data_IF_828104109555
#
_entry.id   IF_828104109555
#
_cell.length_a   1.000
_cell.length_b   1.000
_cell.length_c   1.000
_cell.angle_alpha   90.00
_cell.angle_beta   90.00
_cell.angle_gamma   90.00
#
_symmetry.space_group_name_H-M   'P 1'
#
loop_
_entity.id
_entity.type
_entity.pdbx_description
1 polymer ?
#
# COMPACT_ATOMS: atom_id res chain seq x y z
N UNK A 1 -21.59 4.51 18.31
CA UNK A 1 -21.84 3.33 17.79
C UNK A 1 -23.56 3.01 17.46
N UNK A 2 -23.76 3.00 16.06
CA UNK A 2 -24.71 2.54 16.12
C UNK A 2 -25.29 1.19 15.91
N UNK A 3 -26.57 0.94 16.29
CA UNK A 3 -27.15 -1.02 16.26
C UNK A 3 -28.00 -1.02 15.34
N UNK A 4 -27.60 -0.95 13.94
CA UNK A 4 -27.94 -1.35 12.79
C UNK A 4 -29.47 -2.41 12.59
N UNK A 5 -28.80 -3.26 13.55
CA UNK A 5 -30.26 -4.34 13.36
C UNK A 5 -31.23 -3.65 14.03
N UNK A 6 -31.34 -2.86 15.47
CA UNK A 6 -31.95 -2.51 16.06
C UNK A 6 -32.93 -1.05 15.00
N UNK A 7 -32.05 -0.63 13.84
CA UNK A 7 -32.54 0.54 13.64
C UNK A 7 -33.24 0.00 11.92
N UNK A 8 -32.66 -1.56 12.18
CA UNK A 8 -33.63 -1.98 10.43
C UNK A 8 -35.00 -2.78 11.26
N UNK A 9 -35.37 -2.85 12.90
CA UNK A 9 -36.49 -3.59 13.07
C UNK A 9 -36.32 -4.93 12.52
N UNK A 10 -37.25 -5.79 13.63
CA UNK A 10 -37.54 -7.08 13.55
C UNK A 10 -37.92 -7.92 12.06
N UNK A 11 -37.31 -8.65 11.96
CA UNK A 11 -36.67 -9.71 10.53
C UNK A 11 -36.28 -10.78 11.01
N UNK A 12 -36.45 -12.11 9.84
CA UNK A 12 -36.34 -12.78 9.76
C UNK A 12 -34.59 -12.93 8.69
N UNK A 13 -33.86 -14.27 9.57
CA UNK A 13 -32.08 -14.37 8.12
C UNK A 13 -31.84 -13.01 8.69
N UNK A 14 -30.82 -13.36 7.46
CA UNK A 14 -29.93 -12.71 7.27
C UNK A 14 -30.16 -10.86 6.07
N UNK A 15 -28.95 -10.17 6.19
CA UNK A 15 -28.59 -9.25 5.38
C UNK A 15 -26.86 -9.29 5.11
N UNK A 16 -27.17 -9.50 3.82
CA UNK A 16 -25.56 -9.66 2.85
C UNK A 16 -24.98 -7.84 2.79
N UNK A 17 -23.93 -7.23 2.48
CA UNK A 17 -23.51 -6.08 2.42
C UNK A 17 -22.49 -6.28 1.74
N UNK A 18 -22.31 -5.71 0.09
CA UNK A 18 -21.20 -6.03 -0.69
C UNK A 18 -19.99 -5.53 -0.23
N UNK A 19 -18.64 -6.47 0.09
CA UNK A 19 -17.18 -5.85 0.12
C UNK A 19 -16.82 -4.41 -0.65
N UNK A 20 -16.53 -3.46 -0.11
CA UNK A 20 -16.12 -2.36 -0.63
C UNK A 20 -14.63 -2.71 -1.80
N UNK A 21 -14.86 -2.51 -2.80
CA UNK A 21 -13.48 -2.26 -3.80
C UNK A 21 -12.49 -1.43 -4.00
N UNK A 22 -11.48 -1.34 -3.90
CA UNK A 22 -10.50 -0.34 -4.04
C UNK A 22 -10.14 -0.05 -5.70
N UNK A 23 -10.80 0.99 -6.40
CA UNK A 23 -10.79 1.18 -7.49
C UNK A 23 -9.34 1.38 -8.15
N UNK A 24 -9.24 0.80 -9.72
CA UNK A 24 -7.85 1.03 -9.96
C UNK A 24 -7.75 2.44 -9.83
N UNK A 25 -7.84 3.80 -10.18
CA UNK A 25 -7.50 5.20 -10.01
C UNK A 25 -7.21 5.22 -8.32
N UNK A 26 -7.58 4.75 -7.74
CA UNK A 26 -7.63 5.06 -5.95
C UNK A 26 -5.86 4.31 -5.81
N UNK A 27 -5.45 2.89 -6.41
CA UNK A 27 -3.96 2.49 -5.80
C UNK A 27 -3.63 3.33 -6.88
N UNK A 28 -3.66 3.42 -8.26
CA UNK A 28 -2.77 4.05 -9.33
C UNK A 28 -2.31 5.51 -8.76
N UNK A 29 -3.30 6.42 -7.65
CA UNK A 29 -2.93 7.11 -7.13
C UNK A 29 -1.89 7.28 -6.24
N UNK A 30 -1.84 6.07 -5.71
CA UNK A 30 -0.67 6.42 -4.57
C UNK A 30 0.32 5.54 -5.34
N UNK A 31 0.58 4.77 -6.36
CA UNK A 31 1.18 4.24 -7.19
C UNK A 31 1.93 5.87 -7.44
N UNK A 32 1.70 6.82 -8.10
CA UNK A 32 2.29 8.18 -8.13
C UNK A 32 3.21 8.87 -7.37
N UNK A 33 2.64 8.30 -6.06
CA UNK A 33 3.31 9.12 -4.68
C UNK A 33 4.37 8.49 -4.51
N UNK A 34 4.56 6.78 -4.81
CA UNK A 34 5.94 6.54 -4.91
C UNK A 34 6.52 6.01 -5.45
N UNK A 35 6.36 6.54 -6.70
CA UNK A 35 7.10 6.53 -8.39
C UNK A 35 7.77 7.58 -7.95
N UNK A 36 7.73 8.51 -7.50
CA UNK A 36 8.62 9.70 -7.20
C UNK A 36 9.79 9.79 -6.85
N UNK A 37 9.81 8.74 -5.81
CA UNK A 37 10.97 8.48 -5.04
C UNK A 37 12.09 7.83 -6.43
N UNK A 38 11.48 6.80 -7.14
CA UNK A 38 12.13 5.89 -7.86
C UNK A 38 12.32 7.15 -9.31
N UNK A 39 11.87 7.90 -9.44
CA UNK A 39 11.93 8.87 -10.37
C UNK A 39 13.09 9.36 -10.10
N UNK A 40 13.25 9.85 -8.51
CA UNK A 40 14.38 10.99 -8.08
C UNK A 40 15.60 10.17 -8.55
N UNK A 41 15.61 8.91 -7.82
CA UNK A 41 16.95 7.90 -7.86
C UNK A 41 17.41 7.89 -9.67
N UNK A 42 16.00 7.47 -10.32
CA UNK A 42 16.87 7.36 -11.91
C UNK A 42 17.70 8.77 -12.16
N UNK A 43 16.82 9.77 -12.31
CA UNK A 43 17.53 11.01 -11.87
C UNK A 43 19.16 11.40 -11.70
N UNK A 44 18.96 11.00 -10.65
CA UNK A 44 20.24 11.15 -9.62
C UNK A 44 21.43 9.94 -10.51
N UNK A 45 21.22 8.81 -10.61
CA UNK A 45 21.42 7.98 -11.64
C UNK A 45 22.35 8.79 -12.57
N UNK A 46 21.95 9.22 -13.44
CA UNK A 46 22.52 9.67 -14.52
C UNK A 46 23.73 10.66 -14.19
N UNK A 47 23.53 11.52 -13.08
CA UNK A 47 24.46 12.09 -12.58
C UNK A 47 25.71 11.30 -11.96
N UNK A 48 25.61 10.47 -11.13
CA UNK A 48 26.50 9.34 -10.70
C UNK A 48 27.12 8.41 -11.78
N UNK A 49 26.23 8.09 -12.95
CA UNK A 49 27.22 7.62 -14.06
C UNK A 49 28.11 8.90 -14.58
N UNK A 50 27.64 10.42 -14.57
CA UNK A 50 28.63 11.60 -15.39
C UNK A 50 30.56 11.49 -14.91
N UNK A 51 30.29 11.18 -13.10
CA UNK A 51 31.31 10.80 -12.18
C UNK A 51 31.84 9.65 -11.97
N UNK A 52 31.05 8.64 -12.72
CA UNK A 52 31.72 7.32 -12.71
C UNK A 52 33.27 7.15 -13.46
N UNK A 53 34.07 6.98 -12.93
CA UNK A 53 34.92 6.79 -14.36
C UNK A 53 36.08 5.93 -13.56
N UNK A 54 35.83 4.38 -14.45
CA UNK A 54 36.48 3.08 -13.91
C UNK A 54 38.14 3.45 -13.99
N UNK A 55 38.59 2.66 -12.31
CA UNK A 55 40.73 3.16 -12.82
C UNK A 55 41.03 2.73 -13.55
N UNK A 56 42.02 3.32 -14.40
CA UNK A 56 42.71 3.43 -15.45
C UNK A 56 43.93 3.03 -14.80
N UNK A 57 45.21 1.84 -14.96
CA UNK A 57 46.32 1.86 -14.12
C UNK A 57 47.05 2.99 -14.47
N UNK A 58 47.06 3.84 -15.61
CA UNK A 58 48.00 4.68 -16.08
C UNK A 58 47.38 6.01 -15.42
N UNK A 59 46.55 6.54 -14.30
CA UNK A 59 45.77 7.89 -14.42
C UNK A 59 45.46 7.35 -13.17
N UNK A 60 45.51 8.45 -11.75
CA UNK A 60 45.35 8.43 -10.21
C UNK A 60 44.06 9.87 -10.16
N UNK A 61 42.70 9.32 -10.20
CA UNK A 61 41.75 10.02 -10.24
C UNK A 61 40.85 9.73 -8.79
N UNK A 62 40.74 11.16 -7.99
CA UNK A 62 39.60 10.33 -7.25
C UNK A 62 38.13 10.23 -7.13
N UNK A 63 38.03 10.12 -8.38
CA UNK A 63 36.26 9.89 -9.14
C UNK A 63 35.83 9.10 -7.75
N UNK A 64 36.26 8.43 -6.50
CA UNK A 64 35.23 7.42 -5.64
C UNK A 64 35.08 8.37 -5.08
N UNK A 65 35.45 9.47 -4.03
CA UNK A 65 34.44 10.21 -3.14
C UNK A 65 33.79 11.16 -4.06
N UNK A 66 34.32 11.81 -5.44
CA UNK A 66 32.55 12.08 -6.07
C UNK A 66 31.57 11.45 -6.24
N UNK A 67 31.62 10.10 -6.36
CA UNK A 67 29.97 8.84 -6.90
C UNK A 67 29.96 9.07 -5.61
N UNK A 68 30.66 8.54 -4.52
CA UNK A 68 30.02 8.79 -3.04
C UNK A 68 29.14 10.17 -2.89
N UNK A 69 29.68 11.21 -2.96
CA UNK A 69 28.88 12.50 -2.78
C UNK A 69 28.28 13.08 -3.59
N UNK A 70 28.11 12.08 -4.46
CA UNK A 70 26.53 12.00 -5.56
C UNK A 70 25.48 11.01 -4.72
N UNK A 71 26.06 9.68 -4.39
CA UNK A 71 25.49 9.42 -4.13
C UNK A 71 24.22 9.45 -2.42
N UNK A 72 25.49 10.57 -1.48
CA UNK A 72 25.23 10.67 -0.21
C UNK A 72 24.11 12.23 -0.64
N UNK A 73 23.99 13.19 -1.40
CA UNK A 73 23.70 13.99 -2.00
C UNK A 73 21.88 13.54 -2.80
N UNK A 74 21.75 12.66 -3.13
CA UNK A 74 20.48 12.12 -3.82
C UNK A 74 20.03 11.15 -2.64
N UNK A 75 20.47 11.06 -1.64
CA UNK A 75 20.09 10.11 -0.30
C UNK A 75 19.78 11.81 0.54
N UNK A 76 20.23 12.45 0.81
CA UNK A 76 19.49 13.97 1.43
C UNK A 76 18.28 14.56 0.52
N UNK A 77 18.35 14.26 -0.79
CA UNK A 77 16.86 14.66 -1.30
C UNK A 77 16.07 14.08 -1.82
N UNK A 78 16.43 12.66 -1.18
CA UNK A 78 15.39 11.83 -0.88
C UNK A 78 14.70 11.85 0.12
N UNK A 79 15.29 12.11 0.74
CA UNK A 79 14.48 12.50 2.55
C UNK A 79 13.75 13.25 2.97
N UNK A 80 14.41 14.81 1.89
CA UNK A 80 13.50 15.40 1.95
C UNK A 80 12.03 15.47 1.18
N UNK A 81 12.16 14.65 0.20
CA UNK A 81 11.36 14.39 -1.07
C UNK A 81 10.20 13.61 0.02
N UNK A 82 10.52 12.80 0.32
CA UNK A 82 9.89 11.83 1.06
C UNK A 82 8.88 12.73 2.67
N UNK A 83 9.63 13.65 3.24
CA UNK A 83 8.85 14.35 4.44
C UNK A 83 7.37 14.84 3.05
N UNK A 84 7.90 15.40 2.41
CA UNK A 84 6.52 16.41 1.22
C UNK A 84 5.43 14.97 0.65
N UNK A 85 6.32 14.06 0.68
CA UNK A 85 5.23 12.86 0.14
C UNK A 85 4.57 12.51 1.32
N UNK A 86 4.68 12.62 2.86
CA UNK A 86 3.88 12.17 3.72
C UNK A 86 2.87 12.99 3.87
N UNK A 87 2.41 14.53 3.55
CA UNK A 87 1.43 15.12 3.55
C UNK A 87 0.38 14.31 2.13
N UNK A 88 1.14 13.92 0.85
CA UNK A 88 0.42 13.43 0.08
C UNK A 88 -0.30 11.76 0.25
N UNK A 89 0.40 11.45 1.00
CA UNK A 89 0.09 9.62 1.60
C UNK A 89 -1.45 10.01 2.56
N UNK A 90 -1.06 11.25 3.29
CA UNK A 90 -2.18 11.64 3.89
C UNK A 90 -3.69 12.21 3.57
N UNK A 91 -3.35 12.71 2.53
CA UNK A 91 -4.18 13.38 1.77
C UNK A 91 -5.08 12.37 1.03
N UNK A 92 -4.35 11.55 0.46
CA UNK A 92 -5.24 10.34 -0.39
C UNK A 92 -5.81 8.90 0.63
N UNK A 93 -4.96 8.91 1.99
CA UNK A 93 -5.77 8.36 3.13
C UNK A 93 -7.23 8.75 3.35
N UNK A 94 -7.05 10.26 3.46
CA UNK A 94 -8.02 10.88 3.74
C UNK A 94 -9.27 10.97 2.92
N UNK A 95 -8.95 10.89 1.44
CA UNK A 95 -10.02 10.65 0.14
C UNK A 95 -10.54 9.73 0.15
N UNK A 96 -9.64 7.81 0.25
CA UNK A 96 -9.87 6.93 0.69
C UNK A 96 -11.58 6.80 1.46
N UNK A 97 -10.49 7.35 2.67
CA UNK A 97 -11.73 6.37 3.69
C UNK A 97 -13.18 7.40 3.73
N UNK A 98 -13.36 8.96 3.00
CA UNK A 98 -14.62 9.65 2.89
C UNK A 98 -14.90 9.24 1.43
N UNK A 99 -14.71 8.36 0.39
CA UNK A 99 -14.87 7.41 -0.52
C UNK A 99 -15.78 6.26 -0.07
N UNK A 100 -15.04 5.67 0.89
CA UNK A 100 -15.16 4.24 1.75
C UNK A 100 -16.53 4.59 2.11
N UNK A 101 -16.59 5.59 3.15
CA UNK A 101 -17.45 6.15 3.83
C UNK A 101 -18.76 6.36 3.30
N UNK A 102 -18.58 6.93 2.14
CA UNK A 102 -19.63 7.18 1.35
C UNK A 102 -20.36 6.08 1.13
N UNK A 103 -19.43 5.31 -0.12
CA UNK A 103 -19.68 3.54 -0.59
C UNK A 103 -20.57 2.74 0.69
N UNK A 104 -20.12 2.85 1.85
CA UNK A 104 -20.64 1.92 2.87
C UNK A 104 -22.08 2.51 2.90
N UNK A 105 -22.48 3.40 3.25
CA UNK A 105 -23.26 4.35 4.05
C UNK A 105 -24.30 3.90 2.46
N UNK A 106 -24.41 4.24 1.10
CA UNK A 106 -24.66 4.02 0.12
C UNK A 106 -25.48 2.26 0.59
N UNK A 107 -24.33 1.29 0.29
CA UNK A 107 -24.46 -0.14 0.81
C UNK A 107 -25.65 -0.26 1.51
N UNK A 108 -25.59 -0.08 2.92
CA UNK A 108 -26.76 0.29 3.93
C UNK A 108 -27.76 0.43 3.45
N UNK A 109 -27.83 1.76 2.78
CA UNK A 109 -29.29 2.39 2.79
C UNK A 109 -29.80 1.99 1.46
N UNK A 110 -28.75 1.12 0.53
CA UNK A 110 -29.51 -0.09 -0.67
C UNK A 110 -30.36 -1.37 -0.16
N UNK A 111 -29.79 -1.92 0.94
CA UNK A 111 -30.03 -3.17 1.48
C UNK A 111 -31.09 -2.88 2.71
N UNK A 112 -31.02 -1.75 3.66
CA UNK A 112 -31.99 -2.08 4.81
C UNK A 112 -33.20 -0.89 4.33
N UNK A 113 -32.75 0.42 3.87
CA UNK A 113 -33.55 1.25 3.63
C UNK A 113 -33.25 2.25 4.94
N UNK A 114 -32.87 2.24 5.52
CA UNK A 114 -31.77 3.07 6.77
C UNK A 114 -30.74 3.90 6.32
N UNK A 115 -30.69 5.10 6.41
CA UNK A 115 -29.88 6.01 6.22
C UNK A 115 -28.96 6.57 7.50
N UNK A 116 -27.22 6.33 7.47
CA UNK A 116 -26.67 5.82 8.96
C UNK A 116 -25.39 7.13 8.07
N UNK A 117 -25.60 8.30 7.36
CA UNK A 117 -24.32 8.91 7.21
C UNK A 117 -24.07 10.04 8.10
N UNK A 118 -25.11 10.46 9.29
CA UNK A 118 -25.33 10.85 10.27
C UNK A 118 -24.33 10.26 11.25
N UNK A 119 -24.33 9.16 11.21
CA UNK A 119 -23.67 8.34 12.53
C UNK A 119 -22.26 7.73 12.13
N UNK A 120 -21.98 7.98 11.33
CA UNK A 120 -20.53 7.26 10.49
C UNK A 120 -19.35 8.48 10.87
N UNK A 121 -18.67 8.15 11.89
CA UNK A 121 -17.58 9.30 12.36
C UNK A 121 -16.21 8.76 11.70
N UNK A 122 -15.31 10.17 11.25
CA UNK A 122 -14.33 9.77 11.27
C UNK A 122 -13.50 9.18 12.65
N UNK A 123 -13.70 9.21 13.73
CA UNK A 123 -13.16 8.74 15.07
C UNK A 123 -12.87 7.15 14.70
N UNK A 124 -13.70 6.56 14.20
CA UNK A 124 -14.05 4.90 14.40
C UNK A 124 -13.06 4.71 13.21
N UNK A 125 -12.28 5.44 12.40
CA UNK A 125 -11.35 5.16 11.63
C UNK A 125 -10.25 5.60 11.64
N UNK A 126 -9.57 6.71 12.64
CA UNK A 126 -8.48 7.40 12.47
C UNK A 126 -7.33 6.31 12.98
N UNK A 127 -7.21 5.32 13.75
CA UNK A 127 -6.44 4.43 14.33
C UNK A 127 -5.88 3.87 12.62
N UNK A 128 -6.46 3.02 11.88
CA UNK A 128 -6.45 2.59 11.00
C UNK A 128 -6.05 3.80 9.88
N UNK A 129 -6.25 4.74 9.75
CA UNK A 129 -5.64 5.68 8.84
C UNK A 129 -4.31 6.43 9.22
N UNK A 130 -4.07 6.49 10.75
CA UNK A 130 -3.01 6.81 11.38
C UNK A 130 -1.58 5.59 10.92
N UNK A 131 -2.31 4.72 11.07
CA UNK A 131 -1.28 2.99 11.22
C UNK A 131 -1.67 2.82 9.06
N UNK A 132 -2.06 3.07 8.78
CA UNK A 132 -1.75 3.40 7.15
C UNK A 132 -0.62 4.05 6.80
N UNK A 133 -0.42 5.61 6.99
CA UNK A 133 0.01 6.81 7.21
C UNK A 133 1.40 5.89 7.33
N UNK A 134 1.89 5.83 8.62
CA UNK A 134 3.15 5.21 9.40
C UNK A 134 3.44 4.23 8.00
N UNK A 135 2.88 3.20 8.14
CA UNK A 135 3.17 1.89 7.27
C UNK A 135 3.69 2.45 5.68
N UNK A 136 2.67 3.52 5.33
CA UNK A 136 2.93 4.06 3.59
C UNK A 136 4.42 4.50 3.59
N UNK A 137 4.80 5.56 4.86
CA UNK A 137 5.89 6.09 4.65
C UNK A 137 7.09 5.54 5.15
N UNK A 138 7.05 4.27 5.69
CA UNK A 138 7.88 3.35 6.16
C UNK A 138 8.32 2.73 4.55
N UNK A 139 7.21 2.77 3.83
CA UNK A 139 7.28 1.61 2.98
C UNK A 139 8.16 2.49 1.56
N UNK A 140 7.92 3.72 1.80
CA UNK A 140 8.21 4.41 0.59
C UNK A 140 9.88 4.67 1.06
N UNK A 141 10.18 4.77 2.56
CA UNK A 141 12.00 4.79 2.74
C UNK A 141 12.17 4.01 2.00
N UNK A 142 11.74 2.43 2.51
CA UNK A 142 12.57 1.42 2.15
C UNK A 142 12.54 1.07 0.88
N UNK A 143 11.45 1.67 -0.24
CA UNK A 143 11.96 1.52 -1.71
C UNK A 143 12.90 2.21 -2.11
N UNK A 144 13.18 3.51 -1.25
CA UNK A 144 14.09 5.04 -1.69
C UNK A 144 15.59 4.12 -0.83
N UNK A 145 16.07 3.60 -0.20
CA UNK A 145 17.09 2.60 0.58
C UNK A 145 17.33 1.48 -0.50
N UNK A 146 16.67 0.66 -0.89
CA UNK A 146 16.89 0.13 -1.72
C UNK A 146 17.21 0.26 -3.12
N UNK A 147 16.77 1.21 -3.43
CA UNK A 147 16.99 1.97 -4.77
C UNK A 147 19.19 2.79 -4.68
N UNK A 148 19.07 3.02 -3.80
CA UNK A 148 20.30 3.65 -3.42
C UNK A 148 21.27 2.54 -2.99
N UNK A 149 20.42 1.71 -2.29
CA UNK A 149 22.14 0.30 -1.83
C UNK A 149 21.99 -0.37 -3.47
N UNK A 150 21.00 -0.54 -3.95
CA UNK A 150 20.73 -1.00 -5.72
C UNK A 150 22.23 -0.43 -6.41
N UNK A 151 21.95 0.95 -6.68
CA UNK A 151 22.79 1.77 -7.30
C UNK A 151 24.76 1.48 -6.68
N UNK A 152 24.81 1.98 -5.87
CA UNK A 152 25.67 1.88 -4.99
C UNK A 152 26.46 0.77 -5.22
N UNK A 153 26.23 -0.67 -4.75
CA UNK A 153 26.62 -1.63 -4.93
C UNK A 153 26.90 -1.90 -6.40
N UNK A 154 26.21 -1.26 -7.82
CA UNK A 154 26.04 -1.84 -8.85
C UNK A 154 27.52 -0.75 -9.01
N UNK A 155 27.64 0.15 -9.01
CA UNK A 155 28.96 1.52 -8.97
C UNK A 155 30.17 0.94 -8.59
N UNK A 156 30.12 0.68 -7.35
CA UNK A 156 31.14 -0.37 -6.89
C UNK A 156 31.29 -1.41 -7.50
N UNK A 157 31.01 -2.30 -7.72
CA UNK A 157 31.73 -4.09 -8.22
C UNK A 157 31.56 -3.45 -9.27
N UNK A 158 31.43 -2.57 -10.08
CA UNK A 158 31.94 -2.21 -11.52
C UNK A 158 33.24 -1.32 -11.60
N UNK A 159 32.96 -0.80 -10.14
CA UNK A 159 34.42 0.54 -9.97
C UNK A 159 35.79 -0.78 -10.15
N UNK A 160 35.48 -1.71 -8.93
CA UNK A 160 36.71 -2.60 -8.36
C UNK A 160 36.92 -3.89 -10.07
N UNK A 161 36.10 -3.98 -10.69
CA UNK A 161 35.46 -4.68 -11.97
C UNK A 161 36.70 -3.88 -13.12
N UNK A 162 36.69 -3.14 -13.25
CA UNK A 162 36.96 -2.00 -14.04
C UNK A 162 35.61 -1.97 -15.55
N UNK A 163 34.86 -2.13 -14.95
CA UNK A 163 33.14 -2.34 -15.44
C UNK A 163 33.05 -0.85 -16.43
N UNK A 164 32.88 -1.08 -17.64
CA UNK A 164 32.92 -0.02 -18.72
C UNK A 164 31.17 0.80 -18.27
N UNK A 165 31.34 2.10 -18.51
CA UNK A 165 30.16 2.83 -18.07
C UNK A 165 29.08 2.75 -18.96
N UNK A 166 29.09 2.18 -19.92
CA UNK A 166 27.65 1.74 -20.86
C UNK A 166 26.82 0.60 -20.02
N UNK A 167 27.72 -0.68 -19.49
CA UNK A 167 27.36 -1.41 -18.84
C UNK A 167 26.86 -1.09 -17.32
N UNK A 168 27.38 -0.41 -16.86
CA UNK A 168 26.66 0.52 -15.41
C UNK A 168 25.32 1.00 -15.61
N UNK A 169 25.44 2.16 -17.01
CA UNK A 169 24.38 2.63 -17.39
C UNK A 169 22.97 1.55 -17.34
N UNK A 170 23.33 0.41 -18.06
CA UNK A 170 22.35 -0.66 -17.90
C UNK A 170 22.06 -1.41 -16.98
N UNK A 171 23.12 -2.12 -16.04
CA UNK A 171 22.28 -2.68 -14.44
C UNK A 171 22.27 -1.13 -14.10
N UNK A 172 22.11 -0.76 -13.85
CA UNK A 172 21.26 1.11 -13.01
C UNK A 172 19.91 0.79 -13.35
N UNK A 173 19.63 0.78 -14.79
CA UNK A 173 18.40 1.08 -15.57
C UNK A 173 17.45 -0.02 -14.91
N UNK A 174 17.87 -1.40 -15.14
CA UNK A 174 17.70 -2.69 -14.60
C UNK A 174 17.01 -2.20 -13.17
N UNK A 175 18.01 -2.21 -12.38
CA UNK A 175 17.55 -1.93 -11.00
C UNK A 175 16.51 -0.27 -10.40
N UNK A 176 16.39 0.68 -11.13
CA UNK A 176 15.03 1.01 -11.32
C UNK A 176 13.98 1.19 -12.04
N UNK A 177 14.09 0.04 -12.91
CA UNK A 177 12.89 -0.59 -13.73
C UNK A 177 12.08 -1.86 -12.48
N UNK A 178 13.01 -2.42 -11.71
CA UNK A 178 12.51 -3.09 -10.34
C UNK A 178 12.28 -2.61 -9.21
N UNK A 179 12.40 -1.51 -9.07
CA UNK A 179 12.11 -0.43 -7.83
C UNK A 179 10.44 -0.01 -8.54
N UNK A 180 10.32 0.59 -9.63
CA UNK A 180 9.24 0.62 -10.11
C UNK A 180 8.21 -0.19 -11.05
N UNK A 181 8.14 -1.38 -10.27
CA UNK A 181 7.56 -2.78 -10.34
C UNK A 181 7.17 -3.20 -8.97
N UNK A 182 7.86 -2.83 -8.06
CA UNK A 182 7.76 -2.99 -7.07
C UNK A 182 6.86 -1.69 -6.19
N UNK A 183 7.12 -0.67 -6.76
CA UNK A 183 6.14 0.51 -6.22
C UNK A 183 4.92 0.69 -6.69
N UNK A 184 4.34 0.29 -8.00
CA UNK A 184 3.56 -0.71 -8.08
C UNK A 184 2.38 -1.68 -7.47
N UNK A 185 3.37 -2.82 -7.74
CA UNK A 185 2.63 -3.76 -6.46
C UNK A 185 2.29 -3.19 -5.24
N UNK A 186 3.12 -2.46 -4.47
CA UNK A 186 2.90 -2.16 -3.11
C UNK A 186 1.83 -1.00 -2.85
N UNK A 187 1.55 -0.73 -3.46
CA UNK A 187 0.78 0.66 -3.72
C UNK A 187 -0.68 -0.06 -3.74
N UNK A 188 -0.86 -1.09 -4.91
CA UNK A 188 -2.39 -1.64 -4.55
C UNK A 188 -2.39 -2.56 -3.70
N UNK A 189 -0.90 -3.23 -2.86
CA UNK A 189 -1.56 -3.97 -1.54
C UNK A 189 -1.80 -3.17 -0.55
N UNK A 190 -1.00 -1.99 -0.78
CA UNK A 190 -1.63 -0.96 0.41
C UNK A 190 -2.90 0.00 0.23
N UNK A 191 -3.41 -0.31 -0.98
CA UNK A 191 -4.31 0.80 -1.05
C UNK A 191 -6.09 -0.63 -0.66
N UNK A 192 -5.30 -2.03 -1.18
CA UNK A 192 -6.17 -3.09 -0.57
C UNK A 192 -5.94 -3.13 1.04
N UNK A 193 -5.46 -3.28 1.56
CA UNK A 193 -4.99 -3.02 3.49
C UNK A 193 -6.52 -2.23 4.20
N UNK A 194 -6.10 -1.04 3.57
CA UNK A 194 -6.35 0.17 4.02
C UNK A 194 -7.58 0.16 4.02
N UNK A 195 -8.09 -0.23 2.55
CA UNK A 195 -9.97 -0.69 2.66
C UNK A 195 -10.41 -1.77 3.05
N UNK A 196 -9.80 -2.74 3.41
CA UNK A 196 -10.08 -4.22 4.07
C UNK A 196 -10.35 -3.55 5.51
N UNK A 197 -9.02 -2.93 6.70
CA UNK A 197 -9.33 -2.48 7.84
C UNK A 197 -10.05 -1.45 7.85
N UNK A 198 -10.92 -0.63 6.93
CA UNK A 198 -12.28 0.40 6.74
C UNK A 198 -13.44 -0.43 6.62
N UNK A 199 -13.21 -1.40 6.17
CA UNK A 199 -14.35 -2.76 5.94
C UNK A 199 -14.70 -2.80 7.49
N UNK A 200 -14.31 -3.72 8.09
CA UNK A 200 -13.44 -3.41 9.81
C UNK A 200 -14.19 -2.68 10.42
N UNK A 201 -13.73 -2.02 10.47
CA UNK A 201 -14.02 -0.43 11.51
C UNK A 201 -15.27 -0.36 11.38
N UNK A 202 -15.69 -0.08 10.04
CA UNK A 202 -17.31 0.24 9.72
C UNK A 202 -18.61 -1.09 10.08
N UNK A 203 -18.06 -1.95 9.86
CA UNK A 203 -18.92 -3.07 10.31
C UNK A 203 -19.17 -2.77 12.19
N UNK A 204 -18.04 -2.58 12.73
CA UNK A 204 -18.03 -2.70 14.21
C UNK A 204 -18.95 -1.31 14.21
N UNK A 205 -18.82 -0.31 13.94
CA UNK A 205 -19.13 1.14 14.20
C UNK A 205 -21.11 1.06 13.83
N UNK A 206 -21.26 -0.13 12.57
CA UNK A 206 -22.61 -0.45 12.73
C UNK A 206 -22.82 -1.34 13.13
N UNK A 207 -22.26 -2.26 14.24
CA UNK A 207 -23.00 -2.86 15.46
C UNK A 207 -22.75 -4.40 14.78
N UNK A 208 -22.30 -4.50 13.25
CA UNK A 208 -22.73 -5.95 12.23
C UNK A 208 -20.67 -6.52 12.54
N UNK A 209 -21.07 -7.73 13.83
CA UNK A 209 -19.88 -8.54 14.21
C UNK A 209 -19.56 -9.48 13.11
N UNK A 210 -20.59 -9.81 12.41
CA UNK A 210 -20.34 -11.38 11.60
C UNK A 210 -20.15 -11.30 10.36
N UNK A 211 -19.33 -12.01 9.68
CA UNK A 211 -19.16 -11.47 8.23
C UNK A 211 -18.59 -12.94 7.42
N UNK A 212 -18.85 -13.20 6.03
CA UNK A 212 -18.60 -13.82 5.28
C UNK A 212 -16.84 -13.88 4.47
N UNK A 213 -16.10 -14.53 4.57
CA UNK A 213 -14.66 -14.59 3.64
C UNK A 213 -15.51 -15.00 2.27
N UNK A 214 -14.12 -13.72 1.28
CA UNK A 214 -14.16 -13.22 0.47
C UNK A 214 -12.96 -13.77 -0.04
N UNK A 215 -12.98 -15.27 -0.99
CA UNK A 215 -11.58 -15.20 -1.77
C UNK A 215 -11.45 -13.95 -3.10
N UNK A 216 -9.99 -13.71 -3.27
CA UNK A 216 -9.79 -13.09 -4.24
C UNK A 216 -9.57 -13.34 -5.71
N UNK A 217 -9.83 -14.78 -5.64
CA UNK A 217 -9.48 -15.86 -6.95
C UNK A 217 -8.30 -15.21 -7.88
N UNK A 218 -7.48 -14.97 -6.90
CA UNK A 218 -5.76 -14.66 -7.75
C UNK A 218 -5.51 -16.05 -8.48
N UNK A 219 -4.56 -15.58 -9.45
CA UNK A 219 -3.63 -17.05 -9.63
C UNK A 219 -2.93 -17.71 -9.30
N UNK A 220 -2.77 -16.93 -8.04
CA UNK A 220 -1.26 -17.99 -7.17
C UNK A 220 -1.93 -17.47 -5.49
N UNK A 221 -3.43 -18.26 -5.12
CA UNK A 221 -4.32 -18.48 -4.09
C UNK A 221 -3.12 -18.91 -2.79
N UNK A 222 -3.02 -18.05 -1.86
CA UNK A 222 -3.25 -19.70 -0.99
C UNK A 222 -4.62 -20.55 -0.14
N UNK A 223 -3.98 -21.40 0.06
CA UNK A 223 -5.02 -22.83 0.15
C UNK A 223 -5.96 -22.47 1.05
N UNK A 224 -5.15 -22.11 2.13
CA UNK A 224 -6.10 -21.71 3.40
C UNK A 224 -6.92 -20.64 3.23
N UNK A 225 -6.77 -19.20 2.27
CA UNK A 225 -7.78 -18.53 1.65
C UNK A 225 -8.63 -19.09 1.00
N UNK A 226 -8.29 -20.27 0.23
CA UNK A 226 -9.58 -20.65 -0.64
C UNK A 226 -10.36 -21.60 0.30
N UNK A 227 -10.17 -22.42 0.92
CA UNK A 227 -10.94 -23.41 1.87
C UNK A 227 -11.78 -21.84 2.75
N UNK A 228 -11.14 -20.87 3.25
CA UNK A 228 -12.25 -20.13 3.80
C UNK A 228 -13.40 -19.62 3.24
N UNK A 229 -13.46 -19.52 1.17
CA UNK A 229 -13.96 -19.22 0.86
C UNK A 229 -15.73 -19.16 1.40
N UNK A 230 -16.42 -18.70 1.59
CA UNK A 230 -18.00 -18.76 1.76
C UNK A 230 -17.99 -19.46 3.49
N UNK A 231 -16.89 -19.47 4.00
CA UNK A 231 -17.31 -19.50 5.83
C UNK A 231 -17.76 -18.40 6.38
N UNK A 232 -18.34 -18.11 7.29
CA UNK A 232 -18.97 -17.19 8.13
C UNK A 232 -17.82 -16.84 9.38
N UNK A 233 -17.69 -16.04 9.33
CA UNK A 233 -16.71 -15.68 10.54
C UNK A 233 -17.20 -14.81 11.91
N UNK A 234 -16.46 -14.83 12.62
CA UNK A 234 -17.29 -12.96 13.97
C UNK A 234 -16.03 -12.49 14.64
N UNK A 235 -15.99 -10.93 14.10
CA UNK A 235 -14.75 -9.72 14.43
C UNK A 235 -14.59 -10.25 15.98
N UNK A 236 -14.95 -10.47 17.11
CA UNK A 236 -15.25 -10.89 18.40
C UNK A 236 -15.07 -12.02 19.30
N UNK A 237 -15.63 -13.52 18.64
CA UNK A 237 -15.74 -14.85 18.98
C UNK A 237 -15.45 -15.58 18.53
N UNK A 238 -15.27 -15.36 17.04
CA UNK A 238 -14.96 -16.88 16.18
C UNK A 238 -13.75 -15.89 14.68
N UNK A 239 -12.49 -15.70 15.08
CA UNK A 239 -11.31 -15.05 14.43
C UNK A 239 -10.64 -15.77 13.44
N UNK A 240 -10.20 -15.99 12.24
CA UNK A 240 -9.46 -16.86 11.60
C UNK A 240 -7.67 -16.18 12.03
N UNK A 241 -6.61 -17.07 12.23
CA UNK A 241 -5.43 -16.56 12.50
C UNK A 241 -4.87 -15.47 11.65
N UNK A 242 -5.40 -14.90 10.32
CA UNK A 242 -5.12 -13.70 9.70
C UNK A 242 -6.49 -13.32 9.05
N UNK A 243 -6.51 -12.32 8.79
CA UNK A 243 -7.86 -11.17 8.18
C UNK A 243 -7.30 -11.13 6.70
N UNK A 244 -8.66 -10.97 5.85
CA UNK A 244 -8.63 -10.79 4.66
C UNK A 244 -7.99 -9.37 4.41
N UNK A 245 -7.36 -9.66 3.44
CA UNK A 245 -6.47 -8.28 3.06
C UNK A 245 -5.29 -8.08 4.46
N UNK A 246 -5.16 -8.77 4.90
CA UNK A 246 -3.84 -8.62 6.12
C UNK A 246 -2.23 -9.21 5.44
N UNK A 247 -2.35 -10.27 5.03
CA UNK A 247 -1.28 -10.73 4.37
C UNK A 247 -0.37 -10.15 3.17
N UNK A 248 0.88 -9.60 2.81
CA UNK A 248 1.25 -9.64 1.80
C UNK A 248 0.47 -10.07 0.20
N UNK A 249 -0.08 -9.15 -0.22
CA UNK A 249 -0.97 -9.09 -1.69
C UNK A 249 -2.29 -10.21 -1.50
N UNK A 250 -2.62 -10.27 -0.22
CA UNK A 250 -3.72 -10.30 -0.54
C UNK A 250 -5.09 -9.67 -0.99
N UNK A 251 -5.93 -10.45 -1.23
CA UNK A 251 -6.64 -9.48 -1.99
C UNK A 251 -8.22 -10.01 -1.63
N UNK A 252 -8.19 -11.04 -0.40
CA UNK A 252 -9.31 -11.54 0.05
C UNK A 252 -10.38 -10.20 0.83
N UNK A 253 -11.45 -10.49 1.05
CA UNK A 253 -12.55 -9.65 1.86
C UNK A 253 -13.39 -10.14 2.67
N UNK A 254 -13.48 -9.35 3.75
CA UNK A 254 -14.59 -9.37 4.41
C UNK A 254 -16.37 -8.71 4.08
N UNK A 255 -17.27 -9.37 3.60
CA UNK A 255 -18.35 -9.21 3.28
C UNK A 255 -19.84 -8.99 4.77
N UNK A 256 -19.99 -7.91 5.25
CA UNK A 256 -20.19 -7.94 6.35
C UNK A 256 -21.48 -8.84 6.11
N UNK A 257 -22.46 -9.69 7.33
CA UNK A 257 -23.24 -10.17 7.12
C UNK A 257 -24.34 -9.69 8.92
N UNK A 258 -25.44 -8.94 8.59
CA UNK A 258 -26.30 -8.63 9.91
C UNK A 258 -27.58 -9.84 9.89
N UNK A 259 -27.29 -10.35 10.76
CA UNK A 259 -28.00 -11.57 11.11
C UNK A 259 -29.23 -10.97 12.31
N UNK A 260 -30.66 -11.71 11.77
CA UNK A 260 -31.62 -11.59 13.03
C UNK A 260 -32.14 -12.97 13.52
N UNK A 261 -32.46 -12.59 14.78
CA UNK A 261 -32.68 -14.05 15.60
C UNK A 261 -34.22 -14.27 14.81
#
# INVERSE_FOLDING_TARGET
MIDLKSAVGPRKGSIEFPAIEVTKTQSDALARIYLRVIRLWRDHAARILERYDPPNPNVVRDSVDEVDAQIAAATAEANAVIVALTYEVDNWISLLARWHRDKWARNVKSRTGVTIDQFLTNDAVLDEMRASLRWNVALIRNISDQARDRIANIVWAGWREGTPRREIAKRINEAVALGRKRSLRVAVDQATKLSADLDRARMLEAGIEDWVWIHSRKTHPRIEHVERNGREYNWITNRPADLPGQLPYCGCKARALLKFD
#
